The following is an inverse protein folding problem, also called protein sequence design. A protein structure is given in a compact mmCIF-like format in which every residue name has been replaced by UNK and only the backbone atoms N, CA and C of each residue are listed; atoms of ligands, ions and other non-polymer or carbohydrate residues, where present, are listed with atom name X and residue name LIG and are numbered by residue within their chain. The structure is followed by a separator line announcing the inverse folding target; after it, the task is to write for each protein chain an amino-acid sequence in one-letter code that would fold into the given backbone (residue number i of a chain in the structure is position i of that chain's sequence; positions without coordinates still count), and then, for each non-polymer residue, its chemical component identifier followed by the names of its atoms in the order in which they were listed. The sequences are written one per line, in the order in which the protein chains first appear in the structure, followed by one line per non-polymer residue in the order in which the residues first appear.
data_IF_467211119622
#
_entry.id   IF_467211119622
#
_cell.length_a   1.000
_cell.length_b   1.000
_cell.length_c   1.000
_cell.angle_alpha   90.00
_cell.angle_beta   90.00
_cell.angle_gamma   90.00
#
_symmetry.space_group_name_H-M   'P 1'
#
loop_
_entity.id
_entity.type
_entity.pdbx_description
1 polymer ?
#
# COMPACT_ATOMS: atom_id res chain seq x y z
N UNK A 1 -45.69 -60.37 -79.62
CA UNK A 1 -44.44 -60.00 -80.46
C UNK A 1 -44.29 -58.97 -79.67
N UNK A 2 -43.31 -58.87 -79.05
CA UNK A 2 -42.61 -57.63 -78.61
C UNK A 2 -41.44 -56.48 -79.22
N UNK A 3 -42.24 -56.25 -80.15
CA UNK A 3 -41.23 -55.52 -80.99
C UNK A 3 -39.57 -54.08 -81.00
N UNK A 4 -38.44 -54.45 -81.52
CA UNK A 4 -37.43 -54.33 -81.34
C UNK A 4 -36.97 -52.60 -80.50
N UNK A 5 -38.40 -51.74 -80.94
CA UNK A 5 -38.01 -51.25 -80.45
C UNK A 5 -38.34 -50.56 -78.91
N UNK A 6 -39.55 -51.60 -78.28
CA UNK A 6 -39.45 -51.36 -76.73
C UNK A 6 -38.65 -51.90 -75.97
N UNK A 7 -37.40 -52.92 -76.56
CA UNK A 7 -36.41 -53.18 -75.64
C UNK A 7 -35.38 -52.68 -75.89
N UNK A 8 -34.96 -51.34 -76.35
CA UNK A 8 -34.26 -50.40 -77.14
C UNK A 8 -34.54 -49.66 -76.03
N UNK A 9 -36.35 -48.94 -75.75
CA UNK A 9 -36.45 -48.01 -74.81
C UNK A 9 -36.00 -48.26 -73.63
N UNK A 10 -36.62 -49.87 -73.23
CA UNK A 10 -35.97 -50.26 -71.76
C UNK A 10 -34.83 -50.41 -71.20
N UNK A 11 -33.64 -51.06 -72.22
CA UNK A 11 -32.55 -50.84 -71.82
C UNK A 11 -32.03 -49.23 -71.70
N UNK A 12 -32.24 -48.28 -72.68
CA UNK A 12 -32.25 -46.98 -72.50
C UNK A 12 -32.34 -46.38 -71.28
N UNK A 13 -33.97 -46.59 -70.35
CA UNK A 13 -34.37 -46.12 -69.61
C UNK A 13 -33.57 -46.99 -68.50
N UNK A 14 -33.36 -48.07 -68.49
CA UNK A 14 -32.18 -48.46 -67.19
C UNK A 14 -30.68 -48.14 -66.89
N UNK A 15 -30.26 -47.36 -68.47
CA UNK A 15 -28.90 -47.17 -68.31
C UNK A 15 -28.74 -45.39 -67.96
N UNK A 16 -29.76 -44.61 -68.13
CA UNK A 16 -30.37 -43.19 -68.02
C UNK A 16 -30.79 -43.58 -66.16
N UNK A 17 -31.82 -44.64 -65.58
CA UNK A 17 -31.92 -44.71 -64.19
C UNK A 17 -30.23 -45.14 -63.29
N UNK A 18 -29.70 -45.60 -63.71
CA UNK A 18 -28.48 -45.49 -63.60
C UNK A 18 -27.06 -45.31 -63.33
N UNK A 19 -27.01 -43.92 -64.93
CA UNK A 19 -26.57 -42.99 -64.96
C UNK A 19 -26.87 -42.14 -63.52
N UNK A 20 -28.17 -41.70 -63.49
CA UNK A 20 -28.90 -40.37 -62.64
C UNK A 20 -28.53 -41.22 -60.90
N UNK A 21 -28.60 -42.73 -60.56
CA UNK A 21 -28.20 -43.22 -59.53
C UNK A 21 -26.46 -42.72 -59.12
N UNK A 22 -25.69 -43.22 -59.75
CA UNK A 22 -24.47 -43.08 -59.98
C UNK A 22 -24.09 -41.75 -59.78
N UNK A 23 -24.76 -40.84 -60.28
CA UNK A 23 -24.46 -39.33 -60.26
C UNK A 23 -25.02 -38.89 -58.63
N UNK A 24 -26.12 -38.85 -58.68
CA UNK A 24 -26.30 -38.76 -57.16
C UNK A 24 -25.65 -39.50 -56.30
N UNK A 25 -24.88 -40.45 -56.24
CA UNK A 25 -23.73 -40.90 -54.99
C UNK A 25 -22.76 -40.81 -55.33
N UNK A 26 -22.22 -40.11 -56.46
CA UNK A 26 -21.26 -39.09 -56.65
C UNK A 26 -21.41 -37.54 -55.76
N UNK A 27 -22.41 -37.14 -55.85
CA UNK A 27 -22.69 -35.64 -55.47
C UNK A 27 -22.63 -36.04 -54.00
N UNK A 28 -23.25 -37.16 -53.59
CA UNK A 28 -23.69 -37.18 -51.92
C UNK A 28 -22.15 -37.41 -51.82
N UNK A 29 -21.23 -37.36 -51.87
CA UNK A 29 -19.86 -37.93 -51.90
C UNK A 29 -18.70 -36.91 -51.92
N UNK A 30 -19.28 -36.17 -52.54
CA UNK A 30 -18.00 -35.38 -53.06
C UNK A 30 -19.17 -34.22 -52.83
N UNK A 31 -20.25 -33.68 -52.53
CA UNK A 31 -20.59 -32.34 -52.24
C UNK A 31 -20.97 -32.74 -50.27
N UNK A 32 -20.15 -33.08 -49.87
CA UNK A 32 -20.43 -32.82 -48.31
C UNK A 32 -21.66 -32.32 -47.86
N UNK A 33 -22.85 -33.04 -48.29
CA UNK A 33 -23.91 -32.39 -47.45
C UNK A 33 -24.62 -32.33 -46.04
N UNK A 34 -23.57 -33.02 -45.50
CA UNK A 34 -23.59 -33.11 -43.94
C UNK A 34 -21.93 -32.19 -42.97
N UNK A 35 -22.40 -31.20 -42.42
CA UNK A 35 -21.41 -29.83 -42.23
C UNK A 35 -20.67 -31.07 -40.64
N UNK A 36 -19.91 -31.86 -41.36
CA UNK A 36 -19.05 -32.68 -40.27
C UNK A 36 -17.56 -32.24 -40.93
N UNK A 37 -17.43 -30.98 -40.68
CA UNK A 37 -15.92 -30.60 -40.57
C UNK A 37 -15.06 -31.53 -39.57
N UNK A 38 -13.81 -31.93 -40.29
CA UNK A 38 -12.54 -32.40 -39.65
C UNK A 38 -11.82 -31.97 -39.95
N UNK A 39 -11.04 -31.78 -38.10
CA UNK A 39 -9.87 -30.93 -38.12
C UNK A 39 -8.96 -31.93 -37.62
N UNK A 40 -7.68 -31.87 -37.88
CA UNK A 40 -6.32 -32.84 -37.11
C UNK A 40 -5.92 -32.08 -36.35
N UNK A 41 -6.47 -30.85 -36.05
CA UNK A 41 -5.54 -29.71 -35.68
C UNK A 41 -5.94 -28.74 -34.51
N UNK A 42 -6.51 -30.44 -33.93
CA UNK A 42 -7.40 -29.81 -32.13
C UNK A 42 -6.35 -29.63 -31.14
N UNK A 43 -6.06 -28.77 -30.36
CA UNK A 43 -5.33 -28.33 -29.27
C UNK A 43 -6.00 -28.33 -27.89
N UNK A 44 -5.97 -29.27 -26.89
CA UNK A 44 -6.41 -29.23 -25.77
C UNK A 44 -5.53 -28.04 -25.02
N UNK A 45 -5.83 -27.16 -24.47
CA UNK A 45 -5.74 -26.20 -23.29
C UNK A 45 -5.77 -26.15 -22.25
N UNK A 46 -5.37 -25.81 -21.41
CA UNK A 46 -4.92 -25.66 -20.35
C UNK A 46 -4.89 -24.12 -19.26
N UNK A 47 -5.03 -23.70 -18.08
CA UNK A 47 -4.36 -22.40 -17.41
C UNK A 47 -2.92 -22.66 -17.06
N UNK A 48 -2.14 -21.82 -17.56
CA UNK A 48 -0.97 -22.40 -17.05
C UNK A 48 -0.40 -20.82 -16.07
N UNK A 49 -0.38 -21.00 -15.18
CA UNK A 49 -0.34 -20.02 -14.16
C UNK A 49 1.44 -19.86 -14.20
N UNK A 50 2.06 -19.16 -14.17
CA UNK A 50 3.91 -19.05 -14.45
C UNK A 50 3.91 -18.04 -12.79
N UNK A 51 4.82 -18.60 -11.91
CA UNK A 51 4.91 -18.59 -10.85
C UNK A 51 6.31 -17.33 -10.87
N UNK A 52 6.58 -16.33 -10.37
CA UNK A 52 7.37 -15.50 -10.56
C UNK A 52 8.20 -14.82 -8.84
N UNK A 53 9.34 -15.14 -8.71
CA UNK A 53 9.75 -13.90 -7.68
C UNK A 53 9.50 -12.78 -8.24
N UNK A 54 9.64 -11.54 -6.81
CA UNK A 54 9.27 -10.28 -6.55
C UNK A 54 10.86 -9.91 -6.39
N UNK A 55 11.48 -10.76 -5.36
CA UNK A 55 13.04 -10.40 -5.31
C UNK A 55 14.10 -11.11 -5.43
N UNK A 56 14.99 -10.99 -5.32
CA UNK A 56 16.55 -11.48 -5.99
C UNK A 56 17.09 -11.82 -4.76
N UNK A 57 17.73 -13.04 -5.10
CA UNK A 57 18.17 -13.40 -3.58
C UNK A 57 18.67 -15.40 -4.04
N UNK A 58 19.72 -16.11 -3.24
CA UNK A 58 19.72 -17.33 -3.57
C UNK A 58 18.35 -18.51 -3.03
N UNK A 59 18.55 -19.48 -3.95
CA UNK A 59 16.97 -20.53 -3.47
C UNK A 59 18.03 -21.33 -2.35
N UNK A 60 17.36 -21.13 -1.09
CA UNK A 60 17.45 -21.51 0.45
C UNK A 60 17.00 -23.14 -0.02
N UNK A 61 16.05 -23.60 -0.18
CA UNK A 61 15.28 -24.69 0.09
C UNK A 61 13.79 -24.83 -1.13
N UNK A 62 13.83 -25.76 -1.58
CA UNK A 62 12.32 -26.39 -2.66
C UNK A 62 11.57 -27.51 -2.08
N UNK A 63 10.45 -27.17 -1.73
CA UNK A 63 9.69 -27.92 -1.16
C UNK A 63 8.48 -28.53 -1.99
N UNK A 64 8.59 -28.41 -3.61
CA UNK A 64 7.73 -29.12 -4.22
C UNK A 64 8.79 -30.11 -5.19
N UNK A 65 7.84 -30.87 -5.67
CA UNK A 65 8.19 -31.89 -6.82
C UNK A 65 7.44 -31.79 -8.04
N UNK A 66 8.37 -32.24 -8.74
CA UNK A 66 7.82 -32.05 -10.32
C UNK A 66 6.77 -32.59 -10.64
N UNK A 67 5.37 -32.19 -11.23
CA UNK A 67 4.10 -33.04 -11.82
C UNK A 67 3.11 -33.88 -10.68
N UNK A 68 3.52 -32.63 -9.29
CA UNK A 68 2.65 -33.22 -8.33
C UNK A 68 1.62 -32.57 -7.90
N UNK A 69 0.41 -33.15 -7.54
CA UNK A 69 -1.04 -31.66 -7.13
C UNK A 69 -0.28 -31.31 -5.69
N UNK A 70 -0.84 -30.00 -5.56
CA UNK A 70 -0.14 -29.04 -5.11
C UNK A 70 -1.89 -28.00 -4.54
N UNK A 71 -1.84 -27.13 -3.44
CA UNK A 71 -2.51 -26.72 -3.16
C UNK A 71 -2.40 -25.37 -3.03
N UNK A 72 -3.22 -23.76 -3.37
CA UNK A 72 -3.19 -22.74 -3.33
C UNK A 72 -2.57 -22.16 -1.36
N UNK A 73 -1.69 -21.66 -1.23
CA UNK A 73 -1.16 -21.07 0.08
C UNK A 73 -0.25 -22.14 0.35
N UNK A 74 0.23 -23.56 -0.11
CA UNK A 74 1.36 -24.18 -0.07
C UNK A 74 2.62 -23.34 -0.64
N UNK A 75 4.08 -23.94 0.03
CA UNK A 75 5.41 -22.76 0.37
C UNK A 75 6.22 -23.81 -0.64
N UNK A 76 6.11 -23.18 -1.97
CA UNK A 76 6.83 -23.89 -2.90
C UNK A 76 8.64 -23.94 -2.84
N UNK A 77 8.85 -22.84 -2.35
CA UNK A 77 10.44 -23.04 -2.03
C UNK A 77 10.57 -21.13 -0.69
N UNK A 78 11.64 -21.49 -0.54
CA UNK A 78 12.02 -20.42 0.43
C UNK A 78 13.79 -19.49 -0.16
N UNK A 79 13.88 -18.36 -0.48
CA UNK A 79 14.89 -17.58 -0.63
C UNK A 79 15.75 -17.33 0.23
N UNK A 80 16.46 -17.21 0.55
CA UNK A 80 17.81 -16.79 1.62
C UNK A 80 17.02 -15.22 2.41
N UNK A 81 16.81 -15.29 3.61
CA UNK A 81 16.17 -14.68 3.97
C UNK A 81 17.05 -13.52 4.93
N UNK A 82 18.16 -13.92 5.19
CA UNK A 82 19.51 -13.34 6.21
C UNK A 82 19.48 -11.67 5.72
N UNK A 83 19.70 -11.27 4.82
CA UNK A 83 19.87 -9.98 4.29
C UNK A 83 18.72 -9.09 4.60
N UNK A 84 17.42 -9.66 4.17
CA UNK A 84 15.67 -9.01 4.36
C UNK A 84 15.41 -8.58 5.81
N UNK A 85 16.03 -9.98 6.35
CA UNK A 85 16.06 -9.50 8.35
C UNK A 85 16.46 -8.71 8.65
N UNK A 86 17.72 -8.66 8.20
CA UNK A 86 18.86 -7.26 8.66
C UNK A 86 18.23 -6.03 7.87
N UNK A 87 17.56 -6.27 7.10
CA UNK A 87 16.74 -4.83 6.40
C UNK A 87 15.81 -4.35 7.17
N UNK A 88 15.12 -5.28 7.69
CA UNK A 88 13.94 -5.14 8.61
C UNK A 88 14.27 -4.53 10.07
N UNK A 89 15.26 -5.32 10.74
CA UNK A 89 16.09 -4.72 12.05
C UNK A 89 16.46 -3.40 11.88
N UNK A 90 17.41 -3.41 10.59
CA UNK A 90 17.57 -1.53 10.99
C UNK A 90 16.19 -1.20 10.41
N UNK A 91 15.05 -1.02 9.79
CA UNK A 91 14.22 -0.16 9.74
C UNK A 91 13.32 -0.04 11.44
N UNK A 92 12.98 -1.20 12.08
CA UNK A 92 12.52 -1.11 12.81
C UNK A 92 13.33 -0.53 14.09
N UNK A 93 15.01 -0.06 14.01
CA UNK A 93 15.42 0.50 14.64
C UNK A 93 15.33 1.98 14.62
N UNK A 94 15.45 2.45 12.80
CA UNK A 94 15.01 3.64 12.49
C UNK A 94 13.97 3.94 13.61
N UNK A 95 12.54 3.18 13.38
CA UNK A 95 11.25 3.90 13.54
C UNK A 95 11.76 4.10 15.16
N UNK A 96 12.20 2.88 15.92
CA UNK A 96 12.62 3.26 17.49
C UNK A 96 13.07 4.59 17.91
N UNK A 97 14.09 4.99 17.06
CA UNK A 97 14.47 6.34 17.46
C UNK A 97 13.69 7.61 16.71
N UNK A 98 12.86 7.43 16.22
CA UNK A 98 12.10 8.56 15.14
C UNK A 98 10.83 8.69 16.24
N UNK A 99 10.04 7.33 17.13
CA UNK A 99 9.70 7.49 18.46
C UNK A 99 10.22 8.07 19.48
N UNK A 100 11.60 8.03 19.61
CA UNK A 100 12.20 8.04 21.07
C UNK A 100 12.34 9.89 20.56
N UNK A 101 12.75 10.48 19.40
CA UNK A 101 12.55 11.80 18.88
C UNK A 101 11.25 12.24 19.04
N UNK A 102 10.01 11.85 19.07
CA UNK A 102 8.51 12.25 19.03
C UNK A 102 8.59 12.56 20.74
N UNK A 103 9.15 11.43 21.49
CA UNK A 103 8.69 11.70 22.84
C UNK A 103 9.37 12.42 24.08
N UNK A 104 10.46 12.79 23.35
CA UNK A 104 11.44 13.75 23.64
C UNK A 104 10.53 15.29 23.52
N UNK A 105 10.02 15.67 22.43
CA UNK A 105 9.59 16.84 21.99
C UNK A 105 8.26 17.28 23.01
N UNK A 106 7.22 15.84 22.59
CA UNK A 106 6.18 15.61 23.80
C UNK A 106 6.35 16.10 25.52
N UNK A 107 7.52 15.88 25.70
CA UNK A 107 7.66 15.58 27.30
C UNK A 107 8.46 17.13 27.33
N UNK A 108 9.35 17.85 26.04
CA UNK A 108 9.35 19.38 26.07
C UNK A 108 8.01 20.25 26.04
N UNK A 109 7.04 19.93 25.18
CA UNK A 109 5.90 20.71 25.36
C UNK A 109 5.20 20.67 26.38
N UNK A 110 5.20 19.63 27.41
CA UNK A 110 4.88 19.57 28.70
C UNK A 110 5.50 20.26 29.67
N UNK A 111 6.84 20.07 29.52
CA UNK A 111 7.85 20.95 30.50
C UNK A 111 7.29 23.01 30.16
N UNK A 112 6.91 23.02 28.95
CA UNK A 112 6.90 24.72 28.22
C UNK A 112 5.43 24.78 28.82
N UNK A 113 4.57 24.29 28.96
CA UNK A 113 3.23 24.32 29.03
C UNK A 113 2.99 24.42 30.95
N UNK A 114 3.81 23.54 31.67
CA UNK A 114 4.12 23.81 33.12
C UNK A 114 4.69 25.61 33.28
N UNK A 115 5.67 25.96 32.48
CA UNK A 115 5.91 27.24 32.76
C UNK A 115 5.25 28.02 32.48
N UNK A 116 4.20 28.08 30.98
CA UNK A 116 2.87 28.79 30.91
C UNK A 116 1.82 28.98 32.55
N UNK A 117 1.90 28.21 33.22
CA UNK A 117 0.62 27.95 34.32
C UNK A 117 1.55 28.78 35.26
N UNK A 118 3.09 28.67 35.46
CA UNK A 118 3.45 29.27 36.44
C UNK A 118 3.43 30.93 36.16
N UNK A 119 4.19 31.29 34.67
CA UNK A 119 4.09 32.86 34.59
C UNK A 119 2.53 33.37 34.56
N UNK A 120 1.72 32.31 34.62
CA UNK A 120 -0.11 32.69 34.50
C UNK A 120 -0.15 33.47 36.42
N UNK A 121 -0.16 32.25 37.46
CA UNK A 121 0.18 32.65 38.54
C UNK A 121 0.95 33.91 38.92
N UNK A 122 2.42 34.00 38.75
CA UNK A 122 3.31 35.25 38.29
C UNK A 122 2.38 37.02 37.82
N UNK A 123 1.65 36.28 36.77
CA UNK A 123 1.00 37.99 36.25
C UNK A 123 0.01 38.01 37.43
N UNK A 124 -1.06 37.00 38.17
CA UNK A 124 -1.91 37.47 39.04
C UNK A 124 -1.33 38.17 39.78
N UNK A 125 -0.37 37.68 40.52
CA UNK A 125 0.23 38.22 41.53
C UNK A 125 0.48 40.17 41.63
N UNK A 126 0.83 39.49 40.25
CA UNK A 126 1.39 41.40 40.03
C UNK A 126 0.48 41.84 39.62
N UNK A 127 -0.56 41.17 39.06
CA UNK A 127 -1.80 41.72 38.92
C UNK A 127 -2.58 42.91 39.77
N UNK A 128 -2.73 42.07 40.97
CA UNK A 128 -2.75 42.01 42.25
C UNK A 128 -2.49 43.16 42.77
N UNK A 129 -0.82 43.27 42.98
CA UNK A 129 -0.13 44.75 43.24
C UNK A 129 -0.33 45.57 42.61
N UNK A 130 -0.46 45.51 41.12
CA UNK A 130 -0.83 46.76 40.51
C UNK A 130 -1.96 47.46 40.94
N UNK A 131 -3.67 46.43 40.77
CA UNK A 131 -4.50 46.73 41.26
C UNK A 131 -4.33 47.62 43.00
N UNK A 132 -3.64 47.20 43.48
CA UNK A 132 -3.34 47.71 45.10
C UNK A 132 -2.64 49.83 44.70
N UNK A 133 -1.60 49.21 44.03
CA UNK A 133 -0.85 50.53 43.86
C UNK A 133 -1.62 51.28 43.01
N UNK A 134 -2.72 51.07 42.02
CA UNK A 134 -3.28 52.07 41.27
C UNK A 134 -4.37 52.36 42.21
N UNK A 135 -4.87 51.70 43.28
CA UNK A 135 -6.17 52.44 43.96
C UNK A 135 -5.08 53.54 45.05
N UNK A 136 -4.29 53.40 45.25
CA UNK A 136 -3.27 54.43 46.38
C UNK A 136 -2.68 55.23 45.73
N UNK A 137 -2.52 55.45 44.26
CA UNK A 137 -2.50 56.78 43.48
C UNK A 137 -3.59 57.21 43.10
N UNK A 138 -4.76 56.69 43.15
CA UNK A 138 -6.26 57.02 42.99
C UNK A 138 -6.20 58.43 43.92
N UNK A 139 -5.88 57.47 45.72
CA UNK A 139 -6.43 57.96 46.79
C UNK A 139 -5.42 58.99 47.06
N UNK A 140 -4.11 59.24 46.78
CA UNK A 140 -3.28 60.00 46.68
C UNK A 140 -3.60 61.45 45.78
N UNK A 141 -3.85 61.35 44.99
CA UNK A 141 -4.30 62.11 44.02
C UNK A 141 -5.40 63.07 44.16
N UNK A 142 -6.54 62.49 44.73
CA UNK A 142 -7.30 62.99 45.28
C UNK A 142 -7.30 63.79 46.56
N UNK A 143 -6.06 63.60 47.63
CA UNK A 143 -5.62 64.16 48.74
C UNK A 143 -4.81 65.22 48.20
N UNK A 144 -4.04 65.07 47.04
CA UNK A 144 -3.33 66.44 46.43
C UNK A 144 -4.06 67.18 45.75
N UNK A 145 -5.40 66.87 45.52
CA UNK A 145 -6.21 67.86 44.78
C UNK A 145 -7.48 68.60 46.18
N UNK A 146 -7.06 68.30 47.48
CA UNK A 146 -7.62 68.92 48.55
C UNK A 146 -6.45 69.21 49.15
N UNK A 147 -5.14 69.48 48.89
CA UNK A 147 -3.96 70.46 49.62
C UNK A 147 -3.78 69.42 51.08
N UNK A 148 -3.78 68.28 50.95
CA UNK A 148 -3.92 66.99 52.24
C UNK A 148 -2.20 66.78 52.38
N UNK A 149 -1.84 66.71 51.35
CA UNK A 149 -0.72 65.84 50.99
C UNK A 149 0.07 66.95 50.21
N UNK A 150 1.62 66.37 50.22
CA UNK A 150 2.48 66.88 49.21
C UNK A 150 2.86 66.30 48.22
N UNK A 151 3.52 67.69 46.89
CA UNK A 151 3.59 67.25 45.74
C UNK A 151 4.63 66.20 45.96
N UNK A 152 5.58 65.74 46.69
CA UNK A 152 6.35 64.50 46.54
C UNK A 152 6.26 63.92 47.37
N UNK A 153 4.76 63.19 48.16
CA UNK A 153 4.14 62.11 48.00
C UNK A 153 3.77 61.45 46.94
N UNK A 154 2.67 62.54 46.28
CA UNK A 154 2.04 61.68 45.26
C UNK A 154 3.24 61.46 44.79
N UNK A 155 4.41 62.20 44.15
CA UNK A 155 5.23 61.91 43.31
C UNK A 155 5.88 60.08 43.42
N UNK A 156 6.41 60.20 45.16
CA UNK A 156 6.57 59.08 45.02
C UNK A 156 5.90 57.77 45.09
N UNK A 157 4.71 58.24 45.11
CA UNK A 157 2.95 56.95 44.87
C UNK A 157 3.04 56.90 43.39
N UNK A 158 3.04 57.62 42.45
CA UNK A 158 3.21 57.78 41.35
C UNK A 158 4.33 56.77 40.55
N UNK A 159 5.56 56.87 41.31
CA UNK A 159 6.84 56.29 40.87
C UNK A 159 6.81 54.63 41.10
N UNK A 160 6.24 54.00 42.62
CA UNK A 160 6.03 53.06 42.67
C UNK A 160 4.61 52.73 42.11
N UNK A 161 4.08 52.79 41.58
CA UNK A 161 2.79 52.27 40.62
C UNK A 161 3.76 52.23 39.16
N UNK A 162 4.16 53.57 38.59
CA UNK A 162 4.93 53.26 37.19
C UNK A 162 5.68 52.20 37.58
N UNK A 163 6.73 51.71 38.12
CA UNK A 163 7.56 50.56 38.62
C UNK A 163 6.85 49.39 38.47
N UNK A 164 5.58 48.94 38.78
CA UNK A 164 4.99 48.13 39.23
C UNK A 164 4.14 47.83 38.06
N UNK A 165 3.79 48.74 37.18
CA UNK A 165 3.13 48.30 36.17
C UNK A 165 4.29 48.19 34.88
N UNK A 166 5.52 48.59 35.07
CA UNK A 166 6.87 48.69 34.12
C UNK A 166 6.81 46.54 34.45
N UNK A 167 6.65 46.28 35.80
CA UNK A 167 6.79 45.14 36.00
C UNK A 167 6.05 43.96 35.56
N UNK A 168 4.41 44.67 35.45
CA UNK A 168 3.58 43.90 35.07
C UNK A 168 3.50 43.10 33.52
N UNK A 169 3.77 44.77 32.43
CA UNK A 169 4.43 44.32 31.62
C UNK A 169 5.27 43.51 31.28
N UNK A 170 6.30 43.49 31.90
CA UNK A 170 7.37 42.11 31.85
C UNK A 170 7.12 41.20 31.80
N UNK A 171 6.17 40.69 32.70
CA UNK A 171 5.72 39.01 33.19
C UNK A 171 4.82 38.92 31.62
N UNK A 172 4.14 39.58 31.58
CA UNK A 172 3.28 39.66 29.76
C UNK A 172 3.94 39.28 28.36
N UNK A 173 5.28 40.16 28.62
CA UNK A 173 5.92 39.80 27.51
C UNK A 173 6.56 38.32 27.62
N UNK A 174 6.87 38.06 28.91
CA UNK A 174 7.45 36.68 29.27
C UNK A 174 6.46 35.38 28.96
N UNK A 175 5.47 35.79 29.41
CA UNK A 175 4.28 34.47 28.76
C UNK A 175 4.43 34.95 27.28
N UNK A 176 4.30 35.75 26.85
CA UNK A 176 4.01 35.36 25.34
C UNK A 176 5.45 34.92 24.61
N UNK A 177 6.35 35.19 25.37
CA UNK A 177 8.08 34.65 24.37
C UNK A 177 7.99 32.83 24.97
N UNK A 178 7.13 32.64 25.94
CA UNK A 178 7.45 30.87 26.16
C UNK A 178 6.36 30.46 25.72
N UNK A 179 5.22 31.56 25.05
CA UNK A 179 3.80 30.73 24.51
C UNK A 179 4.41 30.52 22.70
N UNK A 180 5.60 31.65 22.32
CA UNK A 180 5.54 31.33 21.12
C UNK A 180 6.62 29.85 20.82
N UNK A 181 7.22 30.06 22.23
CA UNK A 181 8.47 28.51 22.38
C UNK A 181 7.80 27.49 22.10
N UNK A 182 6.21 27.12 22.92
CA UNK A 182 5.68 25.87 22.94
C UNK A 182 4.89 25.42 21.73
N UNK A 183 4.77 27.15 20.67
CA UNK A 183 4.51 26.84 19.21
C UNK A 183 5.42 26.11 18.42
N UNK A 184 6.36 26.69 18.53
CA UNK A 184 7.64 26.17 18.11
C UNK A 184 8.21 24.60 17.98
N UNK A 185 8.18 24.24 19.39
CA UNK A 185 7.97 23.07 19.34
C UNK A 185 6.84 22.69 19.11
N UNK A 186 5.38 22.49 19.81
CA UNK A 186 4.20 22.17 18.43
C UNK A 186 4.39 21.84 16.91
N UNK A 187 5.20 22.90 16.41
CA UNK A 187 5.70 22.58 14.56
C UNK A 187 6.70 21.49 15.21
N UNK A 188 7.47 21.45 15.82
CA UNK A 188 8.57 20.29 15.81
C UNK A 188 7.98 19.18 16.14
N UNK A 189 6.76 18.82 17.02
CA UNK A 189 6.08 17.62 16.96
C UNK A 189 5.69 16.91 15.61
N UNK A 190 5.13 18.11 14.77
CA UNK A 190 4.30 17.65 13.79
C UNK A 190 5.11 17.13 12.56
N UNK A 191 6.81 17.95 12.50
CA UNK A 191 8.25 16.92 11.88
C UNK A 191 8.47 15.78 12.17
N UNK A 192 8.60 15.51 13.56
CA UNK A 192 8.97 14.42 14.18
C UNK A 192 7.88 13.10 13.91
N UNK A 193 6.24 13.40 13.66
CA UNK A 193 4.78 12.73 13.38
C UNK A 193 5.62 12.21 12.04
N UNK A 194 5.74 13.10 11.05
CA UNK A 194 6.39 12.96 9.84
C UNK A 194 7.40 11.63 9.80
N UNK A 195 8.42 12.10 10.73
CA UNK A 195 9.69 11.06 10.61
C UNK A 195 9.08 9.84 11.15
N UNK A 196 8.26 9.84 12.04
CA UNK A 196 7.56 8.45 12.56
C UNK A 196 6.99 7.54 11.31
N UNK A 197 5.74 8.04 10.52
CA UNK A 197 5.69 7.68 9.70
C UNK A 197 5.95 7.37 8.29
N UNK A 198 7.00 8.18 7.89
CA UNK A 198 8.17 7.51 6.98
C UNK A 198 8.83 6.49 7.63
N UNK A 199 9.30 6.08 9.20
CA UNK A 199 10.35 4.56 9.40
C UNK A 199 9.33 4.06 9.52
N UNK A 200 7.77 4.38 9.88
CA UNK A 200 6.97 3.15 9.65
C UNK A 200 6.78 2.59 8.18
N UNK A 201 6.75 3.26 7.27
CA UNK A 201 6.37 3.27 6.06
C UNK A 201 7.77 2.21 5.62
N UNK A 202 8.65 2.51 6.13
CA UNK A 202 10.09 1.49 5.71
C UNK A 202 10.28 0.39 6.11
N UNK A 203 9.40 0.16 7.54
CA UNK A 203 9.16 -1.25 8.00
C UNK A 203 8.51 -1.89 7.54
N UNK A 204 7.52 -1.54 6.85
CA UNK A 204 6.16 -2.07 6.64
C UNK A 204 6.90 -2.62 4.77
N UNK A 205 7.85 -1.47 4.12
CA UNK A 205 8.42 -2.39 3.16
C UNK A 205 9.07 -3.31 3.26
N UNK A 206 9.96 -3.01 4.15
CA UNK A 206 11.08 -4.14 4.58
C UNK A 206 10.73 -5.62 4.93
N UNK A 207 9.22 -5.18 5.96
CA UNK A 207 8.49 -6.49 6.08
C UNK A 207 7.72 -7.66 5.12
N UNK A 208 7.16 -6.33 3.74
CA UNK A 208 7.04 -6.82 2.59
C UNK A 208 7.76 -7.37 1.72
N UNK A 209 9.19 -6.78 1.46
CA UNK A 209 10.34 -7.66 0.78
C UNK A 209 10.44 -8.71 1.69
N UNK A 210 10.45 -9.37 3.30
CA UNK A 210 10.96 -10.51 3.45
C UNK A 210 10.00 -11.13 3.63
N UNK A 211 8.16 -11.21 3.35
CA UNK A 211 7.61 -11.88 2.72
C UNK A 211 7.33 -12.11 1.32
N UNK A 212 7.95 -12.06 0.41
CA UNK A 212 8.49 -12.24 -1.04
C UNK A 212 9.70 -13.12 -0.77
N UNK A 213 9.96 -13.81 -0.01
CA UNK A 213 11.32 -14.69 0.26
C UNK A 213 10.92 -15.97 0.28
N UNK A 214 9.36 -16.45 0.50
CA UNK A 214 8.48 -17.73 0.69
C UNK A 214 7.82 -17.04 -0.06
N UNK A 215 8.00 -18.03 -1.33
CA UNK A 215 7.32 -18.14 -2.43
C UNK A 215 5.78 -19.61 -2.51
N UNK A 216 4.74 -18.99 -2.17
CA UNK A 216 3.48 -19.85 -2.02
C UNK A 216 2.83 -19.79 -3.77
N UNK A 217 2.26 -21.23 -3.63
CA UNK A 217 1.34 -21.03 -4.44
C UNK A 217 0.18 -20.14 -4.26
N UNK A 218 -0.44 -20.07 -5.74
CA UNK A 218 -1.57 -18.72 -5.88
C UNK A 218 -2.54 -19.62 -6.22
N UNK A 219 -2.97 -20.87 -6.62
CA UNK A 219 -3.61 -21.62 -7.06
C UNK A 219 -3.58 -23.14 -7.04
N UNK A 220 -4.56 -23.48 -6.74
CA UNK A 220 -4.67 -25.15 -7.00
C UNK A 220 -4.09 -25.81 -8.11
N UNK A 221 -3.56 -26.57 -8.56
CA UNK A 221 -2.99 -27.35 -9.68
C UNK A 221 -1.86 -28.72 -9.68
N UNK A 222 -1.05 -28.54 -10.78
CA UNK A 222 -0.27 -29.44 -10.94
C UNK A 222 0.87 -28.78 -11.48
N UNK A 223 1.96 -29.14 -10.58
CA UNK A 223 3.51 -28.18 -10.83
C UNK A 223 4.18 -29.17 -11.99
N UNK A 224 4.43 -28.01 -12.98
CA UNK A 224 5.44 -28.37 -13.97
C UNK A 224 6.20 -28.49 -13.95
N UNK A 225 7.81 -28.02 -14.70
CA UNK A 225 9.10 -28.96 -14.67
C UNK A 225 9.47 -27.82 -14.05
N UNK A 226 10.55 -28.67 -13.08
CA UNK A 226 11.63 -27.68 -12.20
C UNK A 226 12.65 -27.10 -13.12
N UNK A 227 12.48 -26.13 -12.98
CA UNK A 227 13.89 -25.68 -13.91
C UNK A 227 15.22 -24.96 -13.14
N UNK A 228 14.51 -24.84 -11.89
CA UNK A 228 15.47 -24.47 -10.94
C UNK A 228 16.09 -25.65 -9.36
N UNK A 229 17.66 -24.75 -9.17
CA UNK A 229 18.33 -25.87 -8.13
C UNK A 229 18.23 -25.02 -6.86
N UNK A 230 18.51 -25.16 -5.89
CA UNK A 230 18.75 -25.17 -4.45
C UNK A 230 20.56 -24.67 -4.70
N UNK A 231 20.25 -23.50 -4.29
CA UNK A 231 21.47 -22.64 -4.03
C UNK A 231 21.67 -21.47 -5.61
N UNK A 232 20.86 -21.53 -6.41
CA UNK A 232 21.17 -21.01 -7.49
C UNK A 232 20.33 -19.49 -7.36
N UNK A 233 21.23 -18.72 -7.76
CA UNK A 233 20.78 -16.98 -7.76
C UNK A 233 19.20 -16.77 -8.73
N UNK A 234 18.24 -16.33 -8.04
CA UNK A 234 17.41 -15.82 -9.01
C UNK A 234 17.02 -14.34 -8.76
N UNK A 235 16.42 -13.80 -10.34
CA UNK A 235 16.10 -12.33 -10.05
C UNK A 235 14.64 -11.70 -10.35
N UNK A 236 14.21 -10.74 -9.87
CA UNK A 236 12.91 -10.23 -10.06
C UNK A 236 12.14 -10.50 -11.27
N UNK A 237 11.16 -11.08 -11.42
CA UNK A 237 10.50 -11.50 -12.36
C UNK A 237 10.59 -12.64 -13.27
N UNK A 238 11.78 -13.94 -12.99
CA UNK A 238 12.02 -14.31 -13.11
C UNK A 238 10.87 -15.89 -12.73
N UNK A 239 10.40 -16.77 -13.72
CA UNK A 239 9.68 -17.64 -13.32
C UNK A 239 10.40 -18.81 -12.28
N UNK A 240 9.86 -19.17 -11.62
CA UNK A 240 10.24 -20.36 -11.02
C UNK A 240 10.06 -21.94 -11.45
N UNK A 241 8.33 -21.71 -11.29
CA UNK A 241 7.28 -22.87 -11.64
C UNK A 241 6.31 -22.46 -12.26
N UNK A 242 5.87 -23.34 -13.29
CA UNK A 242 4.35 -22.98 -13.97
C UNK A 242 3.09 -24.43 -13.27
N UNK A 243 2.29 -23.68 -12.70
CA UNK A 243 0.95 -24.38 -12.42
C UNK A 243 0.18 -24.26 -13.13
N UNK A 244 0.19 -25.75 -13.42
CA UNK A 244 -1.13 -26.44 -14.43
C UNK A 244 -2.28 -26.08 -13.69
N UNK A 245 -3.57 -25.44 -13.94
CA UNK A 245 -5.09 -25.79 -13.49
C UNK A 245 -5.61 -26.42 -14.23
N UNK A 246 -6.09 -28.06 -13.30
CA UNK A 246 -6.58 -28.86 -13.97
C UNK A 246 -8.05 -28.68 -13.89
N UNK A 247 -8.60 -27.37 -13.34
CA UNK A 247 -9.86 -27.49 -13.29
C UNK A 247 -10.83 -27.52 -14.51
N UNK A 248 -10.25 -26.83 -15.56
CA UNK A 248 -10.82 -25.80 -16.76
C UNK A 248 -10.06 -26.22 -17.94
N UNK A 249 -10.11 -27.56 -19.10
CA UNK A 249 -9.69 -27.79 -20.02
C UNK A 249 -10.75 -27.57 -20.98
N UNK A 250 -9.83 -27.25 -22.23
CA UNK A 250 -10.97 -26.65 -23.25
C UNK A 250 -9.93 -26.92 -24.30
N UNK A 251 -10.63 -27.37 -25.27
CA UNK A 251 -10.13 -27.63 -26.70
C UNK A 251 -10.38 -26.61 -27.58
N UNK A 252 -8.83 -26.79 -28.42
CA UNK A 252 -9.40 -25.56 -29.28
C UNK A 252 -8.84 -25.93 -30.87
N UNK A 253 -10.31 -25.92 -31.61
CA UNK A 253 -10.08 -26.41 -32.87
C UNK A 253 -10.04 -25.12 -33.82
N UNK A 254 -8.86 -25.79 -34.72
CA UNK A 254 -8.91 -24.07 -35.89
C UNK A 254 -9.22 -24.80 -36.77
N UNK A 255 -10.25 -24.51 -37.22
CA UNK A 255 -10.95 -24.89 -38.66
C UNK A 255 -10.60 -23.42 -40.02
N UNK A 256 -9.30 -24.29 -40.74
CA UNK A 256 -9.16 -23.23 -42.13
C UNK A 256 -10.26 -22.82 -42.77
N UNK A 257 -11.05 -21.56 -42.48
CA UNK A 257 -11.85 -21.37 -43.79
C UNK A 257 -11.24 -20.98 -44.96
N UNK A 258 -11.00 -22.14 -45.61
CA UNK A 258 -10.60 -21.62 -47.18
C UNK A 258 -11.80 -20.38 -47.78
N UNK A 259 -11.25 -19.42 -47.45
CA UNK A 259 -11.97 -18.55 -48.35
C UNK A 259 -12.03 -18.71 -50.11
#
# INVERSE_FOLDING_TARGET
MVTRKTKKQVYNTIVIALLVIGIGYVCTRFLHLGSVEYTDNAQVKQHITPINTRVQGFIKKIYFEEYKPIHKGDTLLVIEDAEFRLRLAQAEADLANALAGQQVTHAGIATTQNNLTVNDAGIEEVCVQRANAERELQRYKKLLEEDAVTRQQYDNVKTAYDAINARYEQVLRMKHTTSLIKEEQTHQLGQNEAAVRLAQAAVDLARLNLSYTVIIATCDGVTGRKAIHEGQLVQPGQTLVDIVDNSDLWAVSYTHLRA
#
